data_IF_664622848734
#
_entry.id   IF_664622848734
#
_cell.length_a   1.000
_cell.length_b   1.000
_cell.length_c   1.000
_cell.angle_alpha   90.00
_cell.angle_beta   90.00
_cell.angle_gamma   90.00
#
_symmetry.space_group_name_H-M   'P 1'
#
loop_
_entity.id
_entity.type
_entity.pdbx_description
1 polymer ?
#
# COMPACT_ATOMS: atom_id res chain seq x y z
N UNK A 1 2.18 -11.01 -2.92
CA UNK A 1 2.69 -9.52 -2.82
C UNK A 1 1.38 -8.86 -3.71
N UNK A 2 0.77 -7.27 -2.66
CA UNK A 2 -0.32 -7.05 -2.71
C UNK A 2 -0.17 -5.26 -1.91
N UNK A 3 -0.88 -4.39 -2.86
CA UNK A 3 -1.24 -3.15 -2.38
C UNK A 3 -2.36 -2.86 -1.91
N UNK A 4 -2.25 -2.11 -0.90
CA UNK A 4 -3.57 -1.50 -0.20
C UNK A 4 -3.30 -0.05 0.12
N UNK A 5 -4.49 0.90 -0.72
CA UNK A 5 -4.68 2.16 -0.57
C UNK A 5 -5.84 2.62 0.26
N UNK A 6 -5.97 1.83 1.18
CA UNK A 6 -7.53 2.58 2.16
C UNK A 6 -6.78 3.57 3.27
N UNK A 7 -7.57 4.90 3.04
CA UNK A 7 -7.36 5.91 4.42
C UNK A 7 -8.12 5.46 5.29
N UNK A 8 -7.41 5.31 6.69
CA UNK A 8 -7.89 4.89 8.35
C UNK A 8 -9.26 5.42 8.36
N UNK A 9 -10.14 4.74 9.34
CA UNK A 9 -11.49 4.64 9.66
C UNK A 9 -11.06 6.57 10.00
N UNK A 10 -12.12 7.59 9.29
CA UNK A 10 -11.92 8.74 10.08
C UNK A 10 -12.58 8.94 11.87
N UNK A 11 -11.86 9.12 12.79
CA UNK A 11 -12.20 9.09 14.27
C UNK A 11 -13.59 9.96 14.27
N UNK A 12 -14.43 9.45 15.24
CA UNK A 12 -16.12 10.22 15.39
C UNK A 12 -15.95 11.82 16.00
N UNK A 13 -17.24 12.10 15.20
CA UNK A 13 -16.84 13.94 15.84
C UNK A 13 -17.30 14.28 16.64
N UNK A 14 -16.79 13.81 17.51
CA UNK A 14 -16.34 14.34 19.09
C UNK A 14 -15.35 15.19 19.63
N UNK A 15 -14.95 15.15 18.46
CA UNK A 15 -13.08 15.73 18.56
C UNK A 15 -13.01 17.30 17.72
N UNK A 16 -13.47 18.09 17.73
CA UNK A 16 -13.13 19.59 17.09
C UNK A 16 -11.77 19.29 16.17
N UNK A 17 -10.70 18.43 16.61
CA UNK A 17 -9.46 18.14 16.32
C UNK A 17 -8.61 17.40 15.87
N UNK A 18 -9.74 16.42 16.17
CA UNK A 18 -9.30 14.81 16.00
C UNK A 18 -8.70 14.34 14.63
N UNK A 19 -9.28 14.79 13.68
CA UNK A 19 -9.14 14.81 12.15
C UNK A 19 -7.60 14.71 11.61
N UNK A 20 -6.23 14.20 12.12
CA UNK A 20 -5.37 13.44 11.24
C UNK A 20 -5.43 12.42 10.07
N UNK A 21 -5.63 12.88 9.33
CA UNK A 21 -5.72 11.66 8.17
C UNK A 21 -4.36 11.21 8.03
N UNK A 22 -4.39 10.05 8.52
CA UNK A 22 -2.96 9.30 8.46
C UNK A 22 -3.19 8.38 7.13
N UNK A 23 -2.55 8.68 6.05
CA UNK A 23 -2.44 7.98 4.81
C UNK A 23 -2.11 6.97 5.16
N UNK A 24 -2.98 5.87 5.44
CA UNK A 24 -2.14 4.28 5.89
C UNK A 24 -1.77 3.43 4.96
N UNK A 25 -1.45 3.87 3.80
CA UNK A 25 -1.07 2.86 2.08
C UNK A 25 0.08 2.35 2.78
N UNK A 26 -0.09 0.91 2.42
CA UNK A 26 0.92 -0.37 2.58
C UNK A 26 0.96 -1.30 1.80
N UNK A 27 1.72 -1.67 1.72
CA UNK A 27 2.40 -3.21 0.56
C UNK A 27 2.68 -4.37 1.58
N UNK A 28 1.78 -5.29 0.97
CA UNK A 28 2.14 -6.66 1.55
C UNK A 28 3.42 -7.39 0.70
N UNK A 29 4.62 -7.78 1.06
CA UNK A 29 5.43 -8.38 0.64
C UNK A 29 4.98 -10.37 0.28
N UNK A 30 4.62 -10.68 0.89
CA UNK A 30 3.79 -12.25 1.58
C UNK A 30 2.14 -11.98 2.52
N UNK A 31 1.91 -13.22 1.98
CA UNK A 31 0.09 -13.45 2.43
C UNK A 31 0.51 -12.87 4.16
N UNK A 32 1.45 -13.53 4.35
CA UNK A 32 1.79 -13.58 6.02
C UNK A 32 2.04 -11.90 6.52
N UNK A 33 2.60 -11.34 5.70
CA UNK A 33 3.11 -9.76 5.72
C UNK A 33 2.44 -8.70 6.80
N UNK A 34 2.39 -7.82 7.57
CA UNK A 34 1.95 -6.90 8.43
C UNK A 34 1.51 -5.92 7.70
N UNK A 35 1.93 -5.63 6.10
CA UNK A 35 2.29 -4.72 5.26
C UNK A 35 3.67 -3.87 5.67
N UNK A 36 3.89 -2.99 5.03
CA UNK A 36 5.13 -2.08 4.92
C UNK A 36 4.64 -1.01 4.17
N UNK A 37 4.84 0.47 4.98
CA UNK A 37 4.36 1.73 4.77
C UNK A 37 4.94 2.21 2.99
N UNK A 38 3.53 1.85 2.06
CA UNK A 38 4.04 2.68 0.99
C UNK A 38 3.26 3.89 0.56
N UNK A 39 4.42 4.95 0.24
CA UNK A 39 3.92 6.47 0.00
C UNK A 39 4.23 6.62 -1.42
N UNK A 40 3.06 7.04 -2.47
CA UNK A 40 3.18 6.67 -3.90
C UNK A 40 3.16 8.43 -3.77
N UNK A 41 3.17 9.54 -4.98
CA UNK A 41 3.34 10.72 -5.30
C UNK A 41 1.91 11.03 -6.15
N UNK A 42 1.71 9.99 -7.32
CA UNK A 42 0.60 9.83 -8.05
C UNK A 42 -0.01 9.00 -8.26
N UNK A 43 -1.29 8.51 -8.78
CA UNK A 43 -1.35 7.54 -8.99
C UNK A 43 -0.57 6.57 -10.34
N UNK A 44 -0.15 7.82 -11.43
CA UNK A 44 0.67 6.52 -12.47
C UNK A 44 1.68 6.25 -11.64
N UNK A 45 2.75 6.43 -10.73
CA UNK A 45 3.84 6.11 -9.72
C UNK A 45 3.50 4.39 -9.63
N UNK A 46 1.92 4.92 -8.66
CA UNK A 46 1.46 3.19 -7.91
C UNK A 46 1.34 2.65 -8.91
N UNK A 47 0.86 2.67 -10.22
CA UNK A 47 0.64 1.83 -11.13
C UNK A 47 1.60 0.91 -11.75
N UNK A 48 2.82 1.97 -11.84
CA UNK A 48 4.28 1.67 -12.35
C UNK A 48 4.63 0.89 -11.28
N UNK A 49 4.81 1.00 -10.17
CA UNK A 49 5.61 0.38 -8.93
C UNK A 49 4.58 -1.24 -8.41
N UNK A 50 3.20 -1.38 -9.22
CA UNK A 50 2.62 -2.42 -8.83
C UNK A 50 2.78 -2.99 -10.13
N UNK A 51 3.11 -3.04 -11.00
CA UNK A 51 3.53 -4.03 -12.22
C UNK A 51 4.76 -4.22 -12.81
N UNK A 52 5.89 -3.19 -12.00
CA UNK A 52 7.49 -3.52 -11.50
C UNK A 52 7.57 -4.86 -10.61
N UNK A 53 6.58 -4.75 -9.76
CA UNK A 53 6.83 -5.72 -8.50
C UNK A 53 5.98 -6.77 -9.20
N UNK A 54 5.01 -6.87 -9.61
CA UNK A 54 4.69 -8.22 -10.53
C UNK A 54 5.27 -8.79 -10.92
N UNK A 55 6.36 -8.02 -12.56
CA UNK A 55 6.71 -8.72 -13.10
C UNK A 55 8.37 -9.48 -12.53
N UNK A 56 8.90 -8.87 -11.11
CA UNK A 56 10.06 -9.00 -10.15
C UNK A 56 9.53 -10.27 -10.07
N UNK A 57 8.29 -10.71 -9.47
CA UNK A 57 7.64 -11.87 -8.77
C UNK A 57 7.60 -13.19 -10.02
N UNK A 58 7.34 -12.49 -10.99
CA UNK A 58 6.99 -13.75 -12.11
C UNK A 58 8.22 -13.95 -12.29
N UNK A 59 9.01 -13.26 -12.42
CA UNK A 59 10.45 -13.68 -12.73
C UNK A 59 11.48 -14.51 -11.57
N UNK A 60 11.04 -14.32 -10.62
CA UNK A 60 11.36 -15.08 -9.68
C UNK A 60 10.49 -16.58 -9.40
N UNK A 61 9.86 -16.69 -9.67
CA UNK A 61 9.31 -17.77 -9.78
C UNK A 61 9.24 -18.57 -11.03
N UNK A 62 9.86 -18.23 -11.92
CA UNK A 62 10.37 -18.90 -13.35
C UNK A 62 11.72 -18.93 -13.01
N UNK A 63 12.66 -18.42 -12.39
CA UNK A 63 13.50 -19.37 -12.13
C UNK A 63 14.03 -20.84 -12.08
N UNK A 64 14.66 -21.31 -12.51
CA UNK A 64 14.73 -22.81 -12.54
C UNK A 64 15.10 -23.17 -11.29
#
# INVERSE_FOLDING_TARGET
MGYDNAHAVKPPKKFKYAGRILAFDHKHRHVSDKGVPYEFKDAQQLLEDFFADVDRVLQEVSKP
#
